data_IF_948275777765
#
_entry.id   IF_948275777765
#
_cell.length_a   1.000
_cell.length_b   1.000
_cell.length_c   1.000
_cell.angle_alpha   90.00
_cell.angle_beta   90.00
_cell.angle_gamma   90.00
#
_symmetry.space_group_name_H-M   'P 1'
#
loop_
_entity.id
_entity.type
_entity.pdbx_description
1 polymer ?
#
# COMPACT_ATOMS: atom_id res chain seq x y z
N UNK A 1 17.71 24.50 -45.02
CA UNK A 1 17.47 23.72 -46.40
C UNK A 1 17.28 22.50 -45.71
N UNK A 2 15.91 21.93 -46.48
CA UNK A 2 14.98 20.64 -46.14
C UNK A 2 15.33 19.07 -46.33
N UNK A 3 14.93 18.33 -46.24
CA UNK A 3 13.35 17.51 -46.73
C UNK A 3 12.89 16.89 -45.14
N UNK A 4 12.12 16.53 -44.87
CA UNK A 4 10.96 15.74 -45.56
C UNK A 4 10.87 14.54 -44.47
N UNK A 5 9.17 13.99 -44.57
CA UNK A 5 8.90 12.85 -43.99
C UNK A 5 9.45 11.83 -44.77
N UNK A 6 9.13 10.59 -44.16
CA UNK A 6 8.40 9.48 -44.83
C UNK A 6 7.47 8.66 -43.71
N UNK A 7 6.64 8.11 -44.15
CA UNK A 7 5.45 7.33 -43.21
C UNK A 7 6.27 5.65 -43.59
N UNK A 8 6.19 4.65 -42.71
CA UNK A 8 5.26 3.31 -42.89
C UNK A 8 5.75 2.28 -42.15
N UNK A 9 5.01 1.79 -41.34
CA UNK A 9 4.42 0.69 -40.43
C UNK A 9 4.89 -0.92 -41.38
N UNK A 10 5.48 -2.31 -40.81
CA UNK A 10 4.71 -2.63 -40.13
C UNK A 10 6.03 -4.01 -39.38
N UNK A 11 5.56 -4.48 -38.36
CA UNK A 11 5.31 -5.93 -37.84
C UNK A 11 6.85 -6.38 -37.53
N UNK A 12 7.11 -7.09 -35.84
CA UNK A 12 7.31 -8.74 -35.39
C UNK A 12 7.11 -8.09 -34.03
N UNK A 13 6.09 -8.34 -33.24
CA UNK A 13 5.80 -8.64 -32.03
C UNK A 13 6.20 -9.85 -32.30
N UNK A 14 7.08 -11.00 -31.21
CA UNK A 14 6.62 -12.47 -30.75
C UNK A 14 5.72 -12.11 -29.68
N UNK A 15 4.58 -12.85 -30.28
CA UNK A 15 3.79 -13.67 -29.35
C UNK A 15 4.52 -14.68 -28.00
N UNK A 16 5.49 -14.68 -27.50
CA UNK A 16 5.96 -15.58 -26.47
C UNK A 16 4.99 -15.78 -25.58
N UNK A 17 4.06 -16.76 -25.81
CA UNK A 17 2.60 -16.98 -24.68
C UNK A 17 4.24 -17.47 -23.30
N UNK A 18 4.71 -16.77 -22.59
CA UNK A 18 5.18 -17.00 -21.54
C UNK A 18 3.62 -16.92 -20.16
N UNK A 19 3.28 -17.84 -19.94
CA UNK A 19 2.08 -17.55 -19.38
C UNK A 19 2.62 -16.68 -17.71
N UNK A 20 1.63 -15.45 -17.80
CA UNK A 20 1.86 -14.81 -17.04
C UNK A 20 0.94 -15.64 -15.29
N UNK A 21 1.99 -16.20 -15.10
CA UNK A 21 1.46 -16.54 -13.80
C UNK A 21 1.97 -15.01 -12.94
N UNK A 22 0.68 -14.98 -12.67
CA UNK A 22 0.35 -13.10 -11.91
C UNK A 22 0.65 -13.80 -10.57
N UNK A 23 2.02 -12.91 -10.70
CA UNK A 23 2.77 -12.69 -9.21
C UNK A 23 1.68 -12.49 -8.22
N UNK A 24 1.11 -13.35 -7.50
CA UNK A 24 0.01 -12.36 -6.97
C UNK A 24 1.05 -11.60 -5.89
N UNK A 25 1.09 -9.83 -6.00
CA UNK A 25 1.15 -9.35 -4.99
C UNK A 25 0.96 -9.20 -3.93
N UNK A 26 1.56 -9.90 -2.55
CA UNK A 26 0.84 -9.92 -1.51
C UNK A 26 0.41 -8.31 -1.07
N UNK A 27 -0.85 -7.75 -0.88
CA UNK A 27 -1.38 -6.84 -0.73
C UNK A 27 -1.31 -6.72 0.73
N UNK A 28 -0.31 -5.82 1.01
CA UNK A 28 0.26 -5.68 2.64
C UNK A 28 -0.93 -4.91 2.83
N UNK A 29 -1.46 -5.03 4.44
CA UNK A 29 -2.06 -4.02 4.97
C UNK A 29 -1.89 -2.24 5.03
N UNK A 30 -2.35 -1.11 5.40
CA UNK A 30 -2.23 0.19 5.29
C UNK A 30 -1.31 0.01 6.50
N UNK A 31 -0.09 0.89 5.99
CA UNK A 31 0.98 1.45 6.74
C UNK A 31 0.26 2.45 7.76
N UNK A 32 0.19 2.78 8.71
CA UNK A 32 -0.09 4.37 9.69
C UNK A 32 1.01 4.78 10.56
N UNK A 33 1.91 5.62 10.61
CA UNK A 33 2.44 6.15 11.74
C UNK A 33 2.25 6.13 12.94
N UNK A 34 2.56 6.14 13.75
CA UNK A 34 2.19 5.78 15.29
C UNK A 34 2.04 7.41 15.80
N UNK A 35 2.67 8.61 15.39
CA UNK A 35 2.54 9.83 15.56
C UNK A 35 1.28 10.48 15.14
N UNK A 36 0.99 9.40 13.60
CA UNK A 36 -0.32 10.31 13.32
C UNK A 36 -2.16 9.49 13.64
N UNK A 37 -1.14 8.13 13.97
CA UNK A 37 -2.43 7.56 14.90
C UNK A 37 -2.74 8.33 16.33
N UNK A 38 -1.94 8.52 17.24
CA UNK A 38 -2.09 9.05 18.30
C UNK A 38 -2.41 10.77 18.19
N UNK A 39 -2.16 11.58 17.12
CA UNK A 39 -2.59 12.79 17.36
C UNK A 39 -1.83 13.47 18.61
N UNK A 40 -0.92 13.19 18.76
CA UNK A 40 -0.24 14.11 19.85
C UNK A 40 -0.73 13.33 21.28
N UNK A 41 -1.78 12.65 21.36
CA UNK A 41 -2.27 12.13 22.70
C UNK A 41 -1.22 10.63 22.99
N UNK A 42 -1.35 9.87 24.18
CA UNK A 42 -0.53 8.76 24.46
C UNK A 42 -1.39 7.43 24.06
N UNK A 43 -2.90 7.68 23.92
CA UNK A 43 -4.10 6.50 23.45
C UNK A 43 -4.54 7.13 22.62
N UNK A 44 -5.59 6.09 21.69
CA UNK A 44 -6.85 6.62 20.85
C UNK A 44 -7.93 5.40 21.58
N UNK A 45 -8.97 5.97 21.37
CA UNK A 45 -10.27 4.89 21.37
C UNK A 45 -10.44 4.50 20.04
N UNK A 46 -10.87 3.14 19.89
CA UNK A 46 -10.98 1.94 18.29
C UNK A 46 -12.71 1.50 18.93
N UNK A 47 -13.58 2.32 17.36
CA UNK A 47 -14.73 0.90 18.53
C UNK A 47 -14.68 -0.12 17.37
N UNK A 48 -14.77 -1.29 17.62
CA UNK A 48 -14.54 -2.46 16.96
C UNK A 48 -15.29 -3.86 17.51
N UNK A 49 -16.15 -4.03 16.14
CA UNK A 49 -17.25 -5.04 16.74
C UNK A 49 -18.64 -4.56 17.44
N UNK A 50 -18.41 -3.14 17.72
CA UNK A 50 -19.48 -2.74 18.51
C UNK A 50 -19.17 -3.25 20.16
N UNK A 51 -17.52 -3.31 20.37
CA UNK A 51 -16.61 -3.23 21.65
C UNK A 51 -16.21 -1.48 21.82
N UNK A 52 -15.61 -1.04 22.36
CA UNK A 52 -14.72 -0.07 22.80
C UNK A 52 -13.40 -0.56 23.19
N UNK A 53 -12.17 -0.16 22.52
CA UNK A 53 -10.79 -0.80 22.83
C UNK A 53 -10.37 0.35 22.68
N UNK A 54 -8.79 0.24 23.49
CA UNK A 54 -7.89 1.17 23.56
C UNK A 54 -6.58 0.83 22.99
N UNK A 55 -5.93 1.54 22.30
CA UNK A 55 -4.57 1.68 21.86
C UNK A 55 -3.88 2.60 22.64
N UNK A 56 -2.81 2.12 22.68
CA UNK A 56 -1.85 2.88 23.77
C UNK A 56 -0.22 2.64 23.90
N UNK A 57 0.51 3.77 23.47
CA UNK A 57 1.75 3.71 23.90
C UNK A 57 2.35 3.63 24.90
N UNK A 58 3.12 2.80 24.52
CA UNK A 58 4.39 2.32 26.63
C UNK A 58 5.57 3.14 27.03
N UNK A 59 5.78 3.19 28.03
CA UNK A 59 7.23 3.72 28.18
C UNK A 59 8.38 2.91 27.59
N UNK A 60 8.03 1.80 27.53
CA UNK A 60 9.09 0.37 26.51
C UNK A 60 8.93 0.82 25.04
N UNK A 61 8.33 1.38 24.71
CA UNK A 61 8.12 2.04 23.20
C UNK A 61 7.43 0.35 22.19
N UNK A 62 6.22 0.44 22.95
CA UNK A 62 5.14 -0.83 22.33
C UNK A 62 4.08 -0.20 22.30
N UNK A 63 3.32 -0.83 21.63
CA UNK A 63 1.56 -0.43 20.97
C UNK A 63 1.36 -1.31 22.57
N UNK A 64 0.13 -0.96 22.76
CA UNK A 64 -0.72 -2.01 23.65
C UNK A 64 -2.17 -1.86 23.02
N UNK A 65 -3.08 -2.68 22.58
CA UNK A 65 -4.22 -2.92 22.40
C UNK A 65 -5.20 -3.41 23.88
N UNK A 66 -6.18 -2.62 24.30
CA UNK A 66 -6.77 -3.71 25.55
C UNK A 66 -8.23 -3.17 25.45
N UNK A 67 -9.34 -4.13 25.78
CA UNK A 67 -10.73 -3.91 25.84
C UNK A 67 -10.81 -3.04 26.55
#
# INVERSE_FOLDING_TARGET
MSPGRPVSHPHAQPEAAAGAAEARVPVRPPLVDSSQLFQGHRAVEIHHNGELYRLQATRTGKLILTK
#
